data_IF_295848128528
#
_entry.id   IF_295848128528
#
_cell.length_a   1.000
_cell.length_b   1.000
_cell.length_c   1.000
_cell.angle_alpha   90.00
_cell.angle_beta   90.00
_cell.angle_gamma   90.00
#
_symmetry.space_group_name_H-M   'P 1'
#
loop_
_entity.id
_entity.type
_entity.pdbx_description
1 polymer ?
#
# COMPACT_ATOMS: atom_id res chain seq x y z
N UNK A 1 10.66 6.12 8.65
CA UNK A 1 10.01 5.26 9.80
C UNK A 1 11.20 4.37 10.18
N UNK A 2 11.81 3.54 9.99
CA UNK A 2 12.92 2.68 10.46
C UNK A 2 13.89 3.07 10.73
N UNK A 3 14.62 4.20 10.63
CA UNK A 3 15.60 5.10 11.09
C UNK A 3 15.34 5.61 12.16
N UNK A 4 13.97 6.54 12.29
CA UNK A 4 13.57 6.97 13.21
C UNK A 4 13.57 6.27 14.42
N UNK A 5 12.68 4.92 14.38
CA UNK A 5 12.44 3.75 15.05
C UNK A 5 14.43 3.33 15.44
N UNK A 6 15.05 3.16 14.71
CA UNK A 6 16.58 2.57 14.97
C UNK A 6 17.38 3.80 15.72
N UNK A 7 17.22 4.90 16.11
CA UNK A 7 17.67 6.16 16.17
C UNK A 7 16.89 7.11 17.42
N UNK A 8 15.92 5.85 17.82
CA UNK A 8 14.71 6.57 18.99
C UNK A 8 14.78 7.79 19.07
N UNK A 9 14.40 8.11 17.82
CA UNK A 9 13.97 9.52 17.29
C UNK A 9 12.55 9.63 17.69
N UNK A 10 12.12 10.99 17.86
CA UNK A 10 10.46 11.06 18.53
C UNK A 10 9.69 11.01 16.93
N UNK A 11 8.63 10.23 16.95
CA UNK A 11 8.13 9.62 15.85
C UNK A 11 6.45 9.08 16.72
N UNK A 12 5.64 9.41 15.54
CA UNK A 12 4.36 9.05 15.88
C UNK A 12 3.88 7.55 15.86
N UNK A 13 5.11 6.90 15.02
CA UNK A 13 4.45 5.13 14.90
C UNK A 13 3.51 5.02 14.15
N UNK A 14 3.00 6.11 13.01
CA UNK A 14 1.79 5.97 12.05
C UNK A 14 2.16 6.84 11.22
N UNK A 15 2.09 6.08 9.68
CA UNK A 15 2.13 6.68 7.96
C UNK A 15 1.26 6.44 7.42
N UNK A 16 1.03 7.26 6.55
CA UNK A 16 -0.67 7.49 5.94
C UNK A 16 0.36 7.88 4.39
N UNK A 17 -0.03 6.73 3.33
CA UNK A 17 0.78 7.33 2.36
C UNK A 17 -0.29 7.07 1.35
N UNK A 18 -0.73 7.88 0.67
CA UNK A 18 -1.77 8.01 -0.69
C UNK A 18 -0.69 7.77 -1.66
N UNK A 19 -1.63 7.20 -2.66
CA UNK A 19 -1.16 6.57 -4.23
C UNK A 19 0.10 6.37 -4.19
N UNK A 20 1.44 5.75 -3.49
CA UNK A 20 2.66 6.04 -3.66
C UNK A 20 2.88 4.76 -4.98
N UNK A 21 2.09 4.07 -5.63
CA UNK A 21 2.96 3.38 -6.73
C UNK A 21 2.48 4.11 -8.33
N UNK A 22 1.34 4.95 -7.81
CA UNK A 22 0.94 5.24 -9.24
C UNK A 22 2.07 6.72 -9.78
N UNK A 23 2.56 7.24 -9.52
CA UNK A 23 4.33 8.03 -9.55
C UNK A 23 5.66 7.03 -10.02
N UNK A 24 5.38 5.59 -10.17
CA UNK A 24 6.33 5.07 -10.55
C UNK A 24 5.60 4.47 -11.78
N UNK A 25 4.93 4.93 -12.62
CA UNK A 25 4.42 4.33 -13.94
C UNK A 25 5.34 5.23 -15.03
N UNK A 26 6.43 4.86 -15.77
CA UNK A 26 7.31 5.29 -16.30
C UNK A 26 6.90 6.41 -17.33
N UNK A 27 7.12 7.47 -17.21
CA UNK A 27 5.94 8.08 -18.21
C UNK A 27 7.32 8.37 -20.04
N UNK A 28 7.71 6.96 -20.56
CA UNK A 28 8.19 6.54 -21.74
C UNK A 28 7.49 6.07 -22.02
N UNK A 29 6.99 4.58 -21.28
CA UNK A 29 6.76 3.57 -22.05
C UNK A 29 4.84 3.84 -22.79
N UNK A 30 4.96 4.31 -24.04
CA UNK A 30 3.70 3.99 -24.52
C UNK A 30 3.42 2.69 -25.09
N UNK A 31 2.69 1.73 -24.09
CA UNK A 31 2.08 0.95 -24.34
C UNK A 31 2.65 0.01 -23.14
N UNK A 32 1.20 -0.57 -22.18
CA UNK A 32 0.67 -1.11 -21.21
C UNK A 32 1.98 -2.24 -20.38
N UNK A 33 2.84 -1.77 -20.76
CA UNK A 33 3.70 -2.81 -19.07
C UNK A 33 3.11 -2.00 -17.95
N UNK A 34 1.64 -2.79 -17.62
CA UNK A 34 1.45 -3.34 -16.12
C UNK A 34 2.68 -2.75 -15.47
N UNK A 35 2.98 -1.80 -14.31
CA UNK A 35 4.17 -1.63 -13.54
C UNK A 35 4.35 -3.77 -12.72
N UNK A 36 5.84 -4.22 -13.16
CA UNK A 36 5.77 -5.59 -13.09
C UNK A 36 4.68 -6.22 -12.07
N UNK A 37 4.11 -7.11 -11.97
CA UNK A 37 3.88 -7.32 -10.42
C UNK A 37 5.01 -7.33 -9.37
N UNK A 38 6.01 -7.99 -10.08
CA UNK A 38 7.01 -8.19 -8.80
C UNK A 38 7.57 -6.88 -8.16
N UNK A 39 7.21 -5.33 -9.25
CA UNK A 39 7.82 -4.44 -7.72
C UNK A 39 6.77 -4.19 -7.30
N UNK A 40 4.89 -4.47 -7.32
CA UNK A 40 3.91 -3.84 -6.59
C UNK A 40 4.12 -5.28 -5.23
N UNK A 41 4.18 -6.52 -5.35
CA UNK A 41 4.91 -7.26 -4.31
C UNK A 41 5.72 -6.85 -3.61
N UNK A 42 7.07 -6.63 -3.69
CA UNK A 42 8.02 -6.05 -3.67
C UNK A 42 7.80 -4.94 -2.70
N UNK A 43 7.40 -4.25 -3.30
CA UNK A 43 6.95 -2.76 -2.44
C UNK A 43 5.81 -3.23 -1.34
N UNK A 44 4.75 -3.63 -1.05
CA UNK A 44 3.96 -4.26 -0.16
C UNK A 44 4.77 -5.34 0.92
N UNK A 45 5.55 -6.56 0.63
CA UNK A 45 6.73 -7.12 1.15
C UNK A 45 7.48 -6.52 2.21
N UNK A 46 8.12 -4.75 1.18
CA UNK A 46 9.17 -4.34 1.95
C UNK A 46 8.24 -3.51 3.16
N UNK A 47 6.96 -3.19 2.88
CA UNK A 47 6.38 -3.06 3.88
C UNK A 47 5.74 -3.44 4.99
N UNK A 48 5.89 -4.85 4.69
CA UNK A 48 5.14 -5.72 6.11
C UNK A 48 5.98 -6.12 6.84
N UNK A 49 7.39 -6.36 6.37
CA UNK A 49 8.45 -6.85 6.96
C UNK A 49 9.20 -5.54 7.78
N UNK A 50 8.65 -4.20 8.26
CA UNK A 50 8.83 -3.40 8.76
C UNK A 50 8.29 -3.22 10.50
N UNK A 51 9.12 -2.76 10.81
CA UNK A 51 8.96 -2.52 12.40
C UNK A 51 7.45 -3.26 13.09
N UNK A 52 7.39 -4.11 13.84
CA UNK A 52 5.99 -4.56 14.39
C UNK A 52 5.19 -3.24 15.16
N UNK A 53 5.95 -2.32 15.66
CA UNK A 53 5.35 -1.44 16.59
C UNK A 53 5.59 -0.04 15.46
N UNK A 54 4.91 -0.19 14.50
CA UNK A 54 4.30 1.21 13.70
C UNK A 54 3.31 0.76 12.56
N UNK A 55 2.21 1.42 12.48
CA UNK A 55 1.08 1.25 11.31
C UNK A 55 1.43 2.22 9.83
N UNK A 56 1.40 1.37 9.25
CA UNK A 56 1.18 2.05 8.21
C UNK A 56 0.44 1.41 7.24
N UNK A 57 -0.69 2.65 6.48
CA UNK A 57 -1.69 3.04 6.18
C UNK A 57 -1.42 3.34 4.84
N UNK A 58 -1.60 2.46 3.81
CA UNK A 58 -1.93 2.80 2.57
C UNK A 58 -3.05 2.97 1.15
N UNK A 59 -3.41 3.91 0.61
CA UNK A 59 -4.52 3.94 -0.27
C UNK A 59 -3.55 4.16 -1.68
N UNK A 60 -4.20 3.01 -1.70
CA UNK A 60 -3.89 2.61 -3.17
C UNK A 60 -4.41 2.09 -4.20
N UNK A 61 -4.68 2.20 -5.55
CA UNK A 61 -5.68 1.25 -6.35
C UNK A 61 -4.74 -0.01 -7.10
N UNK A 62 -3.24 0.06 -7.03
CA UNK A 62 -2.61 -1.09 -7.79
C UNK A 62 -2.63 -1.60 -6.32
N UNK A 63 -2.95 -3.32 -6.59
CA UNK A 63 -2.63 -4.59 -5.11
C UNK A 63 -2.14 -5.24 -5.17
N UNK A 64 -1.17 -5.87 -4.13
CA UNK A 64 -0.54 -6.88 -5.01
C UNK A 64 -1.44 -8.55 -4.82
N UNK A 65 -0.92 -9.60 -5.14
CA UNK A 65 -1.47 -10.74 -5.56
C UNK A 65 -1.80 -11.45 -4.09
N UNK A 66 -0.70 -11.28 -3.56
CA UNK A 66 -0.93 -12.11 -2.22
C UNK A 66 -0.48 -11.13 -1.19
N UNK A 67 -1.90 -10.99 -0.50
CA UNK A 67 -2.27 -10.10 0.77
C UNK A 67 -1.95 -11.20 2.30
N UNK A 68 -1.58 -11.96 2.21
CA UNK A 68 -2.43 -12.71 3.25
C UNK A 68 -1.42 -12.26 4.86
N UNK A 69 -0.49 -10.95 4.78
CA UNK A 69 0.53 -10.55 6.10
C UNK A 69 0.02 -9.23 6.23
N UNK A 70 -1.12 -8.85 6.12
CA UNK A 70 -1.76 -7.43 5.17
C UNK A 70 -2.98 -7.26 6.04
N UNK A 71 -3.90 -6.10 6.53
CA UNK A 71 -5.15 -6.43 6.41
C UNK A 71 -5.16 -5.54 5.21
N UNK A 72 -6.22 -6.08 4.42
CA UNK A 72 -6.94 -5.32 3.39
C UNK A 72 -8.19 -5.35 3.25
N UNK A 73 -8.68 -3.75 2.71
CA UNK A 73 -10.14 -3.01 2.87
C UNK A 73 -9.78 -2.95 1.19
N UNK A 74 -11.15 -3.52 0.95
CA UNK A 74 -11.45 -3.38 -0.71
C UNK A 74 -12.58 -2.44 -0.52
N UNK A 75 -12.72 -1.29 -1.41
CA UNK A 75 -13.58 -0.70 -1.74
C UNK A 75 -14.10 -1.13 -3.17
N UNK A 76 -15.16 -1.41 -3.43
CA UNK A 76 -15.51 -1.98 -5.16
C UNK A 76 -16.70 -1.66 -5.51
N UNK A 77 -17.46 -0.82 -4.55
CA UNK A 77 -18.65 -0.16 -5.16
C UNK A 77 -19.89 -1.04 -5.34
N UNK A 78 -19.27 -2.42 -5.70
CA UNK A 78 -20.67 -3.64 -5.08
C UNK A 78 -21.19 -3.47 -3.91
N UNK A 79 -22.75 -4.07 -3.74
CA UNK A 79 -23.16 -4.17 -2.56
C UNK A 79 -22.91 -5.70 -1.81
N UNK A 80 -22.50 -6.77 -2.74
CA UNK A 80 -22.49 -7.78 -2.43
C UNK A 80 -20.91 -8.05 -2.30
N UNK A 81 -19.72 -7.24 -2.15
CA UNK A 81 -18.29 -7.76 -2.15
C UNK A 81 -17.94 -7.00 -1.79
N UNK A 82 -16.98 -6.91 -0.52
CA UNK A 82 -16.07 -5.34 -0.43
C UNK A 82 -17.04 -4.19 0.41
N UNK A 83 -16.11 -3.42 0.47
CA UNK A 83 -17.20 -2.17 0.99
C UNK A 83 -17.53 -1.44 -0.23
N UNK A 84 -18.39 -0.88 -0.53
CA UNK A 84 -19.40 -0.33 -1.24
C UNK A 84 -18.29 1.30 -1.41
N UNK A 85 -18.29 2.03 -0.68
CA UNK A 85 -17.09 3.26 -0.59
C UNK A 85 -16.69 3.09 1.39
N UNK A 86 -15.75 4.72 0.92
CA UNK A 86 -15.36 4.88 2.31
C UNK A 86 -16.54 5.29 3.76
N UNK A 87 -17.11 5.58 2.96
CA UNK A 87 -18.17 6.16 3.68
C UNK A 87 -19.75 4.95 3.79
N UNK A 88 -20.28 4.67 4.49
CA UNK A 88 -21.38 3.63 4.58
C UNK A 88 -22.78 3.98 4.01
N UNK A 89 -22.71 4.24 2.83
CA UNK A 89 -24.31 4.28 1.78
C UNK A 89 -24.86 3.51 1.62
#
# INVERSE_FOLDING_TARGET
>A
MKYLCENELPHTRMIVLDSPLTTFQDKEKKQEEKMSSNIIESFYHSLSTLNENSQIIILENKVPLNDENMNHIRFTKKKTEGRYGFFMV
#
